data_IF_387836281438
#
_entry.id   IF_387836281438
#
_cell.length_a   1.000
_cell.length_b   1.000
_cell.length_c   1.000
_cell.angle_alpha   90.00
_cell.angle_beta   90.00
_cell.angle_gamma   90.00
#
_symmetry.space_group_name_H-M   'P 1'
#
loop_
_entity.id
_entity.type
_entity.pdbx_description
1 polymer ?
#
# COMPACT_ATOMS: atom_id res chain seq x y z
N UNK A 1 13.52 -13.92 -2.67
CA UNK A 1 12.92 -13.77 -0.96
C UNK A 1 12.29 -14.08 -0.74
N UNK A 2 12.21 -14.67 -0.03
CA UNK A 2 11.04 -15.55 1.30
C UNK A 2 10.35 -14.84 1.40
N UNK A 3 8.90 -14.53 1.70
CA UNK A 3 8.12 -13.47 2.30
C UNK A 3 8.20 -14.02 3.78
N UNK A 4 7.91 -12.30 4.62
CA UNK A 4 7.94 -12.58 5.78
C UNK A 4 6.09 -12.97 6.42
N UNK A 5 5.87 -13.86 7.15
CA UNK A 5 4.40 -13.67 7.99
C UNK A 5 4.10 -12.66 8.45
N UNK A 6 5.28 -11.49 9.19
CA UNK A 6 4.58 -10.79 10.15
C UNK A 6 4.19 -9.46 8.66
N UNK A 7 4.93 -9.54 7.55
CA UNK A 7 3.97 -8.41 6.25
C UNK A 7 2.72 -8.93 6.03
N UNK A 8 2.52 -9.77 6.24
CA UNK A 8 0.76 -10.07 5.70
C UNK A 8 0.03 -9.58 6.72
N UNK A 9 -0.57 -8.66 6.15
CA UNK A 9 -1.57 -7.89 7.11
C UNK A 9 -3.01 -8.78 7.49
N UNK A 10 -4.14 -8.23 8.65
CA UNK A 10 -4.68 -9.36 8.71
C UNK A 10 -6.31 -9.44 7.94
N UNK A 11 -6.00 -8.71 6.61
CA UNK A 11 -6.93 -8.91 5.72
C UNK A 11 -6.74 -9.29 4.78
N UNK A 12 -5.22 -9.58 4.64
CA UNK A 12 -4.48 -10.57 3.27
C UNK A 12 -3.86 -9.42 2.14
N UNK A 13 -3.52 -8.18 2.81
CA UNK A 13 -2.97 -7.42 1.67
C UNK A 13 -1.41 -7.98 2.70
N UNK A 14 -0.84 -7.71 1.45
CA UNK A 14 0.90 -7.92 1.67
C UNK A 14 1.98 -6.38 1.63
N UNK A 15 2.38 -6.07 3.08
CA UNK A 15 3.01 -5.25 3.01
C UNK A 15 4.24 -4.85 2.72
N UNK A 16 4.89 -6.17 2.30
CA UNK A 16 6.14 -6.40 1.49
C UNK A 16 6.39 -5.68 0.01
N UNK A 17 5.30 -5.91 -0.56
CA UNK A 17 4.39 -5.35 -1.69
C UNK A 17 4.19 -4.14 -2.20
N UNK A 18 3.56 -3.12 -0.83
CA UNK A 18 2.88 -2.06 -0.38
C UNK A 18 4.25 -0.82 -0.92
N UNK A 19 3.73 0.19 -1.54
CA UNK A 19 4.00 1.52 -2.21
C UNK A 19 4.64 2.11 -1.10
N UNK A 20 4.04 2.34 0.32
CA UNK A 20 4.07 2.86 1.13
C UNK A 20 5.00 2.07 2.16
N UNK A 21 5.20 1.04 2.62
CA UNK A 21 5.99 0.67 3.00
C UNK A 21 7.56 0.24 2.32
N UNK A 22 6.92 0.14 1.56
CA UNK A 22 9.00 -0.28 0.70
C UNK A 22 9.26 1.32 0.37
N UNK A 23 8.81 2.25 0.55
CA UNK A 23 8.78 3.53 0.15
C UNK A 23 9.12 3.91 -1.61
N UNK A 24 9.05 3.54 -2.32
CA UNK A 24 9.53 3.55 -3.70
C UNK A 24 8.49 4.80 -4.43
N UNK A 25 7.47 5.37 -3.83
CA UNK A 25 6.71 6.49 -4.20
C UNK A 25 7.55 7.61 -3.97
N UNK A 26 7.87 6.92 -2.12
CA UNK A 26 8.65 8.79 -1.43
C UNK A 26 10.23 9.04 -1.99
N UNK A 27 10.95 7.58 -2.75
CA UNK A 27 12.21 7.47 -3.14
C UNK A 27 12.51 8.70 -4.36
N UNK A 28 11.48 8.21 -5.42
CA UNK A 28 11.37 8.63 -6.48
C UNK A 28 10.91 9.77 -6.18
N UNK A 29 10.17 10.35 -5.73
CA UNK A 29 9.91 11.63 -5.11
C UNK A 29 10.68 12.76 -4.81
N UNK A 30 11.72 12.16 -3.50
CA UNK A 30 12.79 12.72 -3.38
C UNK A 30 14.44 12.95 -4.64
N UNK A 31 14.26 11.98 -5.05
CA UNK A 31 15.07 11.76 -6.39
C UNK A 31 14.68 12.80 -7.49
N UNK A 32 13.37 12.84 -7.26
CA UNK A 32 12.93 14.00 -8.59
C UNK A 32 13.59 15.18 -7.95
N UNK A 33 13.19 15.24 -6.53
CA UNK A 33 13.19 16.81 -5.99
C UNK A 33 14.63 17.21 -5.93
N UNK A 34 15.55 16.11 -5.81
CA UNK A 34 17.23 16.71 -5.60
C UNK A 34 17.63 17.05 -7.13
N UNK A 35 17.05 16.74 -7.99
CA UNK A 35 17.40 16.75 -9.49
C UNK A 35 16.74 18.52 -10.21
N UNK A 36 15.84 18.87 -9.56
CA UNK A 36 14.77 20.06 -9.79
C UNK A 36 15.58 21.18 -8.96
N UNK A 37 16.25 20.70 -7.66
CA UNK A 37 16.60 21.94 -7.07
C UNK A 37 18.55 21.63 -7.47
N UNK A 38 18.98 21.11 -7.61
CA UNK A 38 19.92 20.72 -8.31
C UNK A 38 20.11 21.50 -9.84
N UNK A 39 19.24 21.56 -10.62
CA UNK A 39 19.40 22.59 -12.13
C UNK A 39 19.01 23.68 -11.78
N UNK A 40 18.22 24.43 -10.67
CA UNK A 40 17.74 25.51 -10.29
C UNK A 40 16.29 25.51 -10.98
N UNK A 41 15.77 24.34 -11.66
CA UNK A 41 14.37 24.45 -12.42
C UNK A 41 13.58 25.17 -12.54
N UNK A 42 12.97 25.96 -11.10
CA UNK A 42 12.57 26.64 -10.96
C UNK A 42 12.66 28.15 -11.85
N UNK A 43 13.56 28.36 -12.48
CA UNK A 43 14.32 29.41 -13.04
C UNK A 43 14.03 29.20 -14.51
N UNK A 44 14.33 27.62 -14.39
CA UNK A 44 13.98 27.06 -16.22
C UNK A 44 12.59 27.48 -16.70
N UNK A 45 11.33 26.90 -15.58
CA UNK A 45 9.84 26.63 -15.44
C UNK A 45 9.52 28.10 -16.07
N UNK A 46 10.23 29.33 -14.90
CA UNK A 46 9.75 30.54 -15.39
C UNK A 46 10.22 31.02 -16.38
N UNK A 47 11.51 31.15 -17.07
CA UNK A 47 11.67 31.57 -18.04
C UNK A 47 11.70 31.23 -19.25
N UNK A 48 11.46 29.82 -19.44
CA UNK A 48 11.51 29.36 -20.52
C UNK A 48 10.34 28.55 -20.97
N UNK A 49 9.37 27.78 -20.07
CA UNK A 49 8.17 27.17 -20.34
C UNK A 49 7.13 28.03 -19.11
N UNK A 50 7.20 29.32 -19.59
CA UNK A 50 5.93 29.90 -18.48
C UNK A 50 4.52 29.68 -18.30
N UNK A 51 4.25 29.18 -19.64
CA UNK A 51 3.06 28.84 -19.90
C UNK A 51 2.69 27.07 -19.51
N UNK A 52 3.58 26.02 -19.89
CA UNK A 52 3.34 25.32 -19.39
C UNK A 52 3.66 24.55 -18.22
N UNK A 53 4.15 25.31 -17.70
CA UNK A 53 4.90 24.90 -16.15
C UNK A 53 4.37 26.33 -15.07
N UNK A 54 3.31 26.70 -15.57
CA UNK A 54 2.51 27.86 -14.89
C UNK A 54 2.08 27.58 -13.50
N UNK A 55 2.25 26.27 -12.94
CA UNK A 55 1.28 25.19 -11.90
C UNK A 55 2.63 24.85 -11.19
N UNK A 56 3.82 25.14 -12.15
CA UNK A 56 5.27 24.36 -10.56
C UNK A 56 5.16 24.43 -9.65
N UNK A 57 5.07 25.48 -8.55
CA UNK A 57 4.75 25.43 -7.12
C UNK A 57 4.06 24.82 -6.48
N UNK A 58 2.64 24.47 -7.23
CA UNK A 58 2.12 23.33 -6.91
C UNK A 58 2.32 22.08 -7.05
N UNK A 59 3.12 22.05 -8.26
CA UNK A 59 3.39 20.49 -8.18
C UNK A 59 4.82 19.88 -7.24
N UNK A 60 5.87 21.30 -7.10
CA UNK A 60 6.67 21.10 -6.19
C UNK A 60 5.94 21.05 -4.50
N UNK A 61 4.91 21.76 -4.41
CA UNK A 61 4.11 21.11 -2.96
C UNK A 61 3.65 19.77 -2.89
N UNK A 62 2.89 19.14 -4.46
CA UNK A 62 2.80 18.13 -4.42
C UNK A 62 3.91 16.85 -4.48
N UNK A 63 5.13 17.24 -4.64
CA UNK A 63 6.10 16.41 -4.37
C UNK A 63 6.59 15.99 -3.66
N UNK A 64 6.51 17.27 -2.96
CA UNK A 64 7.02 17.30 -1.37
C UNK A 64 5.96 16.62 -0.53
N UNK A 65 4.78 16.66 -0.39
CA UNK A 65 3.84 15.50 -0.02
C UNK A 65 4.06 13.85 -0.46
N UNK A 66 4.70 13.52 -1.71
CA UNK A 66 4.83 12.34 -2.08
C UNK A 66 6.13 11.76 -1.54
N UNK A 67 6.71 12.55 -0.87
CA UNK A 67 8.21 12.06 -0.62
C UNK A 67 8.21 11.81 0.92
N UNK A 68 6.77 12.09 2.17
CA UNK A 68 6.32 11.76 3.15
C UNK A 68 5.50 10.45 3.15
N UNK A 69 5.06 10.02 1.44
CA UNK A 69 3.95 9.11 1.41
C UNK A 69 5.37 7.52 1.92
N UNK A 70 5.23 7.36 3.52
CA UNK A 70 6.21 6.13 3.93
C UNK A 70 5.22 6.22 4.77
N UNK A 71 4.44 4.15 4.90
CA UNK A 71 4.13 3.31 6.01
C UNK A 71 4.78 3.77 7.47
N UNK A 72 5.02 4.19 8.43
CA UNK A 72 5.52 4.00 9.64
C UNK A 72 5.33 2.58 10.34
N UNK A 73 5.04 1.82 10.23
CA UNK A 73 5.38 0.26 10.25
C UNK A 73 4.10 -0.79 9.60
N UNK A 74 4.18 -1.88 9.93
CA UNK A 74 2.85 -2.83 9.93
C UNK A 74 1.52 -2.91 10.48
N UNK A 75 0.34 -3.22 10.58
CA UNK A 75 -0.14 -3.22 11.28
C UNK A 75 -0.50 -4.45 12.28
N UNK A 76 0.61 -5.41 11.96
CA UNK A 76 0.95 -6.02 13.16
C UNK A 76 1.51 -5.84 14.20
N UNK A 77 2.64 -4.63 13.73
CA UNK A 77 3.06 -4.00 15.05
C UNK A 77 3.30 -2.78 15.45
N UNK A 78 1.95 -2.38 15.36
CA UNK A 78 1.15 -0.89 16.21
C UNK A 78 1.58 -0.14 15.28
N UNK A 79 1.75 -0.36 13.75
CA UNK A 79 2.20 0.89 12.72
C UNK A 79 1.32 0.58 11.66
N UNK A 80 1.37 0.97 10.60
CA UNK A 80 0.87 1.30 9.45
C UNK A 80 -0.14 2.43 9.05
N UNK A 81 -0.74 2.82 7.95
CA UNK A 81 -1.72 3.90 7.70
C UNK A 81 -2.91 3.85 7.84
N UNK A 82 -3.66 2.47 9.40
CA UNK A 82 -4.62 2.41 9.67
C UNK A 82 -4.24 2.50 11.10
N UNK A 83 -5.42 3.08 12.09
CA UNK A 83 -4.75 3.37 13.58
C UNK A 83 -5.85 1.88 13.96
N UNK A 84 -5.80 2.05 15.37
CA UNK A 84 -5.95 1.09 16.17
C UNK A 84 -7.61 0.75 16.04
N UNK A 85 -8.56 2.05 14.88
CA UNK A 85 -9.72 1.33 14.35
C UNK A 85 -9.90 0.43 13.38
N UNK A 86 -9.34 -0.16 12.97
CA UNK A 86 -9.33 -1.25 11.92
C UNK A 86 -10.00 -2.32 12.58
N UNK A 87 -11.32 -2.43 12.12
CA UNK A 87 -12.67 -3.37 12.07
C UNK A 87 -12.17 -4.61 12.06
N UNK A 88 -11.52 -4.86 10.58
CA UNK A 88 -10.95 -6.20 10.27
C UNK A 88 -9.78 -6.63 11.28
N UNK A 89 -8.78 -5.98 11.36
CA UNK A 89 -7.82 -6.11 12.32
C UNK A 89 -8.27 -6.45 13.70
N UNK A 90 -9.01 -5.65 14.36
CA UNK A 90 -9.76 -6.08 15.84
C UNK A 90 -10.39 -7.47 15.70
N UNK A 91 -11.37 -7.24 14.30
CA UNK A 91 -12.07 -8.61 14.59
C UNK A 91 -11.14 -10.30 14.90
N UNK A 92 -10.11 -10.38 14.07
CA UNK A 92 -8.84 -11.18 13.74
C UNK A 92 -8.52 -11.62 14.95
N UNK A 93 -8.30 -9.98 15.75
CA UNK A 93 -7.71 -10.26 17.04
C UNK A 93 -8.81 -11.04 18.11
N UNK A 94 -9.93 -10.43 18.25
CA UNK A 94 -10.83 -10.67 18.79
C UNK A 94 -11.11 -12.77 18.56
N UNK A 95 -11.00 -13.27 17.37
CA UNK A 95 -11.36 -14.48 17.48
C UNK A 95 -9.99 -15.31 17.42
N UNK A 96 -9.04 -14.50 17.86
CA UNK A 96 -7.32 -15.40 17.31
C UNK A 96 -7.16 -15.91 16.32
N UNK A 97 -7.91 -15.19 15.50
CA UNK A 97 -6.85 -15.54 14.14
C UNK A 97 -5.83 -14.83 13.44
N UNK A 98 -4.92 -15.85 12.96
CA UNK A 98 -3.73 -14.59 12.68
C UNK A 98 -4.20 -14.03 10.98
N UNK A 99 -4.90 -14.47 10.39
CA UNK A 99 -5.59 -13.55 9.23
C UNK A 99 -7.41 -13.73 8.84
N UNK A 100 -7.99 -12.82 8.04
CA UNK A 100 -8.82 -13.11 7.64
C UNK A 100 -9.45 -14.60 6.74
N UNK A 101 -8.14 -14.92 6.39
CA UNK A 101 -8.15 -16.51 5.41
C UNK A 101 -8.57 -17.76 6.82
N UNK A 102 -8.57 -17.78 7.73
CA UNK A 102 -9.07 -18.43 9.34
C UNK A 102 -10.65 -18.27 8.86
N UNK A 103 -11.31 -17.08 8.75
CA UNK A 103 -12.27 -16.68 8.67
C UNK A 103 -13.36 -17.70 7.64
N UNK A 104 -14.33 -18.60 7.43
CA UNK A 104 -15.37 -18.61 6.55
C UNK A 104 -15.92 -17.56 6.11
N UNK A 105 -16.49 -17.20 6.72
CA UNK A 105 -16.74 -15.41 6.30
C UNK A 105 -16.40 -14.56 5.39
N UNK A 106 -15.57 -14.56 4.81
CA UNK A 106 -14.17 -13.65 4.75
C UNK A 106 -14.34 -13.44 3.24
N UNK A 107 -15.36 -14.26 2.36
CA UNK A 107 -15.83 -13.45 1.33
C UNK A 107 -16.82 -12.62 0.51
N UNK A 108 -17.98 -12.77 1.71
CA UNK A 108 -18.33 -11.66 2.41
C UNK A 108 -18.70 -10.72 3.34
N UNK A 109 -17.69 -10.40 3.46
CA UNK A 109 -17.03 -9.69 5.19
C UNK A 109 -17.45 -8.35 4.79
N UNK A 110 -18.52 -7.96 5.00
CA UNK A 110 -19.08 -6.46 5.20
C UNK A 110 -17.80 -5.15 5.71
N UNK A 111 -16.97 -5.94 6.33
CA UNK A 111 -15.80 -5.11 6.84
C UNK A 111 -14.73 -4.91 6.13
N UNK A 112 -14.87 -5.46 5.13
CA UNK A 112 -13.64 -5.31 3.86
C UNK A 112 -14.30 -3.94 3.46
N UNK A 113 -15.36 -3.51 2.73
CA UNK A 113 -15.71 -3.07 1.97
C UNK A 113 -15.46 -1.04 2.70
N UNK A 114 -14.87 -1.09 4.16
CA UNK A 114 -14.25 -0.40 5.01
C UNK A 114 -12.63 0.07 4.71
N UNK A 115 -12.35 -1.08 3.84
CA UNK A 115 -10.69 -0.82 3.60
C UNK A 115 -10.48 0.08 2.94
N UNK A 116 -10.03 1.08 2.90
CA UNK A 116 -9.67 2.20 1.87
C UNK A 116 -10.71 2.47 0.83
N UNK A 117 -11.58 2.70 1.25
CA UNK A 117 -12.68 2.60 0.37
C UNK A 117 -13.36 1.47 -0.70
N UNK A 118 -13.05 0.14 -0.22
CA UNK A 118 -13.00 -1.01 -1.23
C UNK A 118 -12.05 -1.21 -1.96
N UNK A 119 -10.77 -0.15 -2.03
CA UNK A 119 -9.83 -0.32 -3.29
C UNK A 119 -8.72 -1.32 -2.91
N UNK A 120 -8.49 -2.55 -1.63
CA UNK A 120 -7.99 -3.09 -1.63
C UNK A 120 -9.14 -4.42 -1.68
N UNK A 121 -9.81 -4.56 -1.33
CA UNK A 121 -11.14 -5.05 -1.46
C UNK A 121 -10.81 -6.41 -2.02
N UNK A 122 -10.78 -6.64 -3.61
CA UNK A 122 -10.69 -8.01 -4.61
C UNK A 122 -9.27 -8.10 -3.79
N UNK A 123 -8.44 -7.87 -4.15
CA UNK A 123 -6.95 -8.05 -4.26
C UNK A 123 -6.81 -9.07 -2.58
N UNK A 124 -7.22 -8.39 -1.29
CA UNK A 124 -7.48 -9.11 -0.43
C UNK A 124 -7.82 -10.33 -0.40
N UNK A 125 -9.30 -10.36 -0.89
CA UNK A 125 -9.83 -11.81 -0.96
C UNK A 125 -9.12 -12.70 -2.00
N UNK A 126 -8.56 -12.28 -2.75
CA UNK A 126 -7.58 -13.17 -3.85
C UNK A 126 -6.33 -13.51 -3.16
N UNK A 127 -5.91 -13.00 -2.15
CA UNK A 127 -4.64 -13.31 -1.98
C UNK A 127 -5.05 -14.69 -0.52
N UNK A 128 -6.23 -14.37 0.40
CA UNK A 128 -6.72 -15.55 2.02
C UNK A 128 -7.25 -16.30 0.71
N UNK A 129 -7.82 -16.47 -0.51
CA UNK A 129 -7.99 -17.62 -1.24
C UNK A 129 -6.80 -18.65 -1.47
N UNK A 130 -5.67 -17.77 -2.47
CA UNK A 130 -4.63 -18.59 -2.73
C UNK A 130 -4.11 -18.92 -1.51
N UNK A 131 -4.19 -18.29 -0.32
CA UNK A 131 -3.00 -18.43 1.58
C UNK A 131 -3.64 -19.82 1.55
N UNK A 132 -5.60 -20.29 1.74
CA UNK A 132 -6.11 -21.24 1.83
C UNK A 132 -5.73 -22.71 0.88
N UNK A 133 -6.30 -22.32 0.06
CA UNK A 133 -5.75 -23.21 -0.99
C UNK A 133 -4.21 -24.17 -0.93
N UNK A 134 -2.82 -23.16 -1.18
CA UNK A 134 -1.89 -23.71 -0.68
C UNK A 134 -1.29 -23.31 0.31
N UNK A 135 -1.68 -23.32 1.53
CA UNK A 135 -0.85 -22.64 2.55
C UNK A 135 -0.20 -21.46 2.81
N UNK A 136 -0.35 -20.87 4.25
CA UNK A 136 0.42 -19.85 3.78
C UNK A 136 2.34 -19.56 3.03
N UNK A 137 2.55 -21.21 4.35
CA UNK A 137 4.26 -20.70 4.05
C UNK A 137 4.77 -21.16 2.54
N UNK A 138 3.79 -21.83 1.72
CA UNK A 138 3.93 -21.84 0.32
C UNK A 138 3.52 -20.42 -0.54
N UNK A 139 2.71 -20.18 -0.14
CA UNK A 139 2.24 -18.70 -0.73
C UNK A 139 3.09 -17.81 -0.61
N UNK A 140 4.01 -17.64 1.00
CA UNK A 140 4.90 -17.03 0.89
C UNK A 140 6.38 -16.94 0.36
N UNK A 141 6.36 -18.35 0.24
CA UNK A 141 7.46 -18.70 -0.97
C UNK A 141 7.78 -18.38 -1.91
N UNK A 142 6.77 -18.11 -3.02
CA UNK A 142 6.16 -18.04 -4.26
C UNK A 142 5.10 -18.43 -4.81
N UNK A 143 4.33 -18.87 -3.58
CA UNK A 143 2.77 -18.04 -4.24
C UNK A 143 2.51 -16.19 -4.92
N UNK A 144 1.10 -16.20 -5.93
CA UNK A 144 0.94 -15.14 -6.43
C UNK A 144 0.44 -13.98 -5.46
N UNK A 145 1.30 -12.70 -5.23
CA UNK A 145 0.38 -12.31 -4.95
C UNK A 145 -0.32 -11.10 -5.50
N UNK A 146 -1.43 -10.86 -5.12
CA UNK A 146 -2.72 -9.65 -5.70
C UNK A 146 -2.80 -8.04 -4.78
N UNK A 147 -2.53 -7.35 -5.92
CA UNK A 147 -2.30 -5.78 -5.53
C UNK A 147 -3.58 -5.23 -6.15
N UNK A 148 -4.13 -4.36 -5.94
CA UNK A 148 -4.70 -3.38 -6.57
C UNK A 148 -4.98 -2.63 -7.93
N UNK A 149 -3.21 -2.53 -8.22
CA UNK A 149 -2.51 -2.30 -9.40
C UNK A 149 -2.86 -3.28 -10.52
N UNK A 150 -2.89 -4.68 -9.90
CA UNK A 150 -2.52 -5.16 -11.16
C UNK A 150 -4.59 -5.86 -11.34
N UNK A 151 -5.59 -5.23 -10.71
CA UNK A 151 -6.72 -5.02 -11.23
C UNK A 151 -7.35 -4.50 -12.52
N UNK A 152 -7.25 -4.97 -13.85
CA UNK A 152 -7.34 -4.77 -14.69
C UNK A 152 -9.47 -3.89 -14.81
N UNK A 153 -9.39 -3.03 -15.04
CA UNK A 153 -10.94 -2.48 -15.10
C UNK A 153 -11.52 -3.63 -15.87
N UNK A 154 -12.41 -4.18 -16.27
CA UNK A 154 -13.58 -4.76 -16.79
C UNK A 154 -14.32 -4.34 -16.78
#
# INVERSE_FOLDING_TARGET
MRGSEDLLAYCGFYCGDCLGYTGVVADAAQGLMDVLETYKFDRTAECVFPSQLREYDKFCEMLGFMTELRCSGICRQEGGVRPSSCEVKNCCIEKGFFACYECDDFETCDKFESLHKGLHTGACVKNMRAIREMGLEAWLAGGERHCYWDETDE
#
